data_IF_061536448670
#
_entry.id   IF_061536448670
#
_cell.length_a   1.000
_cell.length_b   1.000
_cell.length_c   1.000
_cell.angle_alpha   90.00
_cell.angle_beta   90.00
_cell.angle_gamma   90.00
#
_symmetry.space_group_name_H-M   'P 1'
#
loop_
_entity.id
_entity.type
_entity.pdbx_description
1 polymer ?
#
# COMPACT_ATOMS: atom_id res chain seq x y z
N UNK A 1 -23.34 25.20 16.40
CA UNK A 1 -23.09 24.60 17.28
C UNK A 1 -22.40 23.37 16.53
N UNK A 2 -23.99 22.63 15.48
CA UNK A 2 -23.16 21.40 14.85
C UNK A 2 -22.33 21.44 14.29
N UNK A 3 -21.65 21.90 13.78
CA UNK A 3 -20.09 22.33 12.75
C UNK A 3 -19.03 21.60 13.59
N UNK A 4 -18.97 22.67 14.69
CA UNK A 4 -18.24 22.29 15.85
C UNK A 4 -18.12 20.94 16.37
N UNK A 5 -19.21 20.08 16.90
CA UNK A 5 -19.50 18.98 16.87
C UNK A 5 -19.09 17.65 16.00
N UNK A 6 -19.24 18.24 14.41
CA UNK A 6 -18.91 17.62 13.17
C UNK A 6 -17.32 17.24 13.28
N UNK A 7 -16.76 18.63 13.67
CA UNK A 7 -15.32 18.53 13.57
C UNK A 7 -14.24 17.93 15.11
N UNK A 8 -15.15 17.79 16.10
CA UNK A 8 -14.34 16.98 17.30
C UNK A 8 -14.41 15.63 16.73
N UNK A 9 -16.12 15.46 16.39
CA UNK A 9 -16.48 13.51 16.36
C UNK A 9 -15.00 13.55 14.98
N UNK A 10 -15.23 14.15 14.05
CA UNK A 10 -14.44 13.55 13.11
C UNK A 10 -12.69 13.41 13.20
N UNK A 11 -12.24 14.55 14.34
CA UNK A 11 -11.06 13.95 14.66
C UNK A 11 -10.60 12.76 15.60
N UNK A 12 -11.65 12.40 16.60
CA UNK A 12 -11.83 11.67 17.45
C UNK A 12 -11.74 10.61 16.69
N UNK A 13 -12.38 10.08 15.46
CA UNK A 13 -12.38 9.27 14.83
C UNK A 13 -11.35 8.99 13.81
N UNK A 14 -10.66 10.16 13.41
CA UNK A 14 -9.64 9.96 12.44
C UNK A 14 -8.62 9.14 13.60
N UNK A 15 -8.07 9.68 14.96
CA UNK A 15 -7.29 9.70 15.42
C UNK A 15 -7.44 7.90 16.17
N UNK A 16 -8.61 7.46 16.27
CA UNK A 16 -9.02 6.39 16.49
C UNK A 16 -8.18 5.22 15.22
N UNK A 17 -8.89 5.68 14.00
CA UNK A 17 -8.51 5.13 13.30
C UNK A 17 -6.43 4.67 12.52
N UNK A 18 -6.18 5.98 13.37
CA UNK A 18 -4.73 5.86 12.99
C UNK A 18 -4.08 5.17 13.96
N UNK A 19 -4.68 4.81 15.38
CA UNK A 19 -4.28 3.96 16.86
C UNK A 19 -4.42 2.67 16.22
N UNK A 20 -5.87 2.09 15.27
CA UNK A 20 -6.53 0.88 15.28
C UNK A 20 -5.26 0.63 14.13
N UNK A 21 -4.98 1.51 13.34
CA UNK A 21 -4.18 0.98 12.15
C UNK A 21 -2.26 0.55 12.62
N UNK A 22 -2.16 1.76 12.96
CA UNK A 22 -0.46 1.34 13.69
C UNK A 22 -0.63 0.12 14.33
N UNK A 23 -1.37 -0.30 15.31
CA UNK A 23 -1.54 -1.46 16.73
C UNK A 23 -2.08 -2.96 15.14
N UNK A 24 -2.55 -2.73 14.41
CA UNK A 24 -3.14 -3.84 13.55
C UNK A 24 -2.08 -4.06 12.30
N UNK A 25 -1.48 -3.02 11.58
CA UNK A 25 -0.73 -3.19 10.59
C UNK A 25 0.61 -4.14 10.84
N UNK A 26 0.59 -4.86 9.65
CA UNK A 26 2.08 -5.61 9.56
C UNK A 26 3.04 -5.45 8.77
N UNK A 27 4.13 -6.07 8.60
CA UNK A 27 4.64 -5.81 7.68
C UNK A 27 5.82 -7.10 7.63
N UNK A 28 5.96 -7.96 6.25
CA UNK A 28 6.90 -8.64 5.87
C UNK A 28 8.08 -8.28 5.31
N UNK A 29 9.05 -8.52 5.27
CA UNK A 29 10.37 -8.40 4.50
C UNK A 29 11.08 -9.71 3.96
N UNK A 30 10.72 -9.93 2.78
CA UNK A 30 12.11 -11.55 2.35
C UNK A 30 12.78 -11.08 0.90
N UNK A 31 13.28 -12.32 0.98
CA UNK A 31 14.50 -12.14 -0.22
C UNK A 31 13.87 -13.09 -0.83
N UNK A 32 13.38 -13.00 -2.23
CA UNK A 32 12.45 -14.07 -3.09
C UNK A 32 12.89 -14.25 -4.82
N UNK A 33 13.49 -15.23 -5.14
CA UNK A 33 13.59 -15.28 -7.20
C UNK A 33 12.35 -15.29 -7.25
N UNK A 34 12.62 -15.41 -8.58
CA UNK A 34 11.60 -15.42 -9.72
C UNK A 34 11.13 -16.92 -10.05
N UNK A 35 9.96 -17.49 -9.53
CA UNK A 35 9.32 -18.68 -9.55
C UNK A 35 9.46 -19.22 -8.07
N UNK A 36 9.56 -18.72 -7.29
CA UNK A 36 9.85 -19.09 -6.27
C UNK A 36 8.52 -18.52 -5.59
N UNK A 37 8.48 -19.71 -4.39
CA UNK A 37 7.19 -19.37 -3.49
C UNK A 37 7.36 -19.51 -1.82
N UNK A 38 7.38 -18.52 -1.41
CA UNK A 38 7.37 -17.98 0.35
C UNK A 38 6.01 -17.93 1.21
N UNK A 39 6.00 -18.72 2.12
CA UNK A 39 5.01 -18.93 2.87
C UNK A 39 5.95 -17.88 4.38
N UNK A 40 4.56 -16.91 4.38
CA UNK A 40 5.21 -16.32 6.02
C UNK A 40 3.70 -16.22 6.67
N UNK A 41 3.70 -16.79 7.64
CA UNK A 41 2.59 -16.85 8.56
C UNK A 41 1.45 -17.64 8.24
N UNK A 42 0.01 -16.70 7.92
CA UNK A 42 -0.93 -17.62 7.09
C UNK A 42 -0.94 -17.29 5.65
N UNK A 43 0.39 -16.23 5.24
CA UNK A 43 0.40 -15.82 4.12
C UNK A 43 1.27 -16.51 2.84
N UNK A 44 1.19 -16.94 1.69
CA UNK A 44 2.35 -17.03 1.12
C UNK A 44 2.24 -16.13 -0.60
N UNK A 45 2.99 -15.75 -0.63
CA UNK A 45 3.78 -15.04 -1.45
C UNK A 45 4.57 -15.93 -2.89
N UNK A 46 3.83 -15.83 -4.25
CA UNK A 46 4.67 -16.60 -5.08
C UNK A 46 5.14 -15.13 -5.89
N UNK A 47 6.41 -15.15 -6.37
CA UNK A 47 6.66 -14.43 -7.84
C UNK A 47 6.57 -15.09 -8.67
N UNK A 48 5.98 -15.16 -9.85
CA UNK A 48 5.75 -15.78 -11.05
C UNK A 48 6.78 -15.80 -11.62
N UNK A 49 6.72 -14.13 -12.51
CA UNK A 49 7.84 -13.65 -13.25
C UNK A 49 7.81 -12.30 -13.44
N UNK A 50 8.81 -12.00 -14.09
CA UNK A 50 9.63 -10.77 -14.86
C UNK A 50 8.64 -10.18 -15.96
N UNK A 51 8.47 -8.79 -15.81
CA UNK A 51 8.40 -8.32 -17.49
C UNK A 51 9.37 -6.74 -17.51
N UNK A 52 9.44 -7.08 -18.58
CA UNK A 52 10.68 -5.39 -18.98
C UNK A 52 9.21 -4.35 -19.64
N UNK A 53 8.99 -3.80 -19.42
CA UNK A 53 8.76 -2.71 -20.45
C UNK A 53 8.80 -1.04 -20.64
N UNK A 54 8.86 -1.07 -21.93
CA UNK A 54 10.10 0.26 -22.47
C UNK A 54 8.92 1.66 -22.13
N UNK A 55 8.83 2.87 -21.71
CA UNK A 55 8.11 3.79 -21.76
C UNK A 55 8.52 4.81 -22.15
N UNK A 56 8.14 5.78 -22.37
CA UNK A 56 8.52 7.51 -23.18
C UNK A 56 9.89 7.43 -22.58
N UNK A 57 9.92 8.02 -20.97
CA UNK A 57 11.13 8.41 -20.36
C UNK A 57 11.55 7.98 -18.98
N UNK A 58 11.37 6.16 -19.14
CA UNK A 58 11.71 5.14 -18.35
C UNK A 58 11.29 4.19 -18.78
N UNK A 59 12.59 3.02 -18.19
CA UNK A 59 12.47 1.44 -18.63
C UNK A 59 11.64 0.84 -16.98
N UNK A 60 10.46 0.32 -17.45
CA UNK A 60 9.90 -0.88 -16.04
C UNK A 60 9.92 -1.99 -15.57
N UNK A 61 11.08 -2.25 -14.72
CA UNK A 61 10.95 -4.26 -14.37
C UNK A 61 9.59 -4.15 -13.53
N UNK A 62 8.89 -4.62 -14.25
CA UNK A 62 7.40 -5.45 -13.54
C UNK A 62 7.56 -6.91 -13.03
N UNK A 63 7.57 -6.90 -11.15
CA UNK A 63 7.26 -7.98 -10.80
C UNK A 63 5.72 -8.08 -11.00
N UNK A 64 5.20 -9.96 -11.09
CA UNK A 64 3.92 -10.26 -11.24
C UNK A 64 4.15 -11.14 -9.64
N UNK A 65 3.52 -11.23 -8.97
CA UNK A 65 2.84 -11.78 -7.44
C UNK A 65 1.97 -11.82 -7.73
N UNK A 66 1.54 -13.20 -6.74
CA UNK A 66 0.45 -13.71 -6.31
C UNK A 66 0.60 -13.73 -4.94
N UNK A 67 -0.25 -13.60 -4.09
CA UNK A 67 -0.65 -12.93 -2.81
C UNK A 67 -2.11 -13.72 -2.08
N UNK A 68 -1.37 -15.11 -1.49
CA UNK A 68 -2.68 -16.10 -1.16
C UNK A 68 -2.95 -16.21 0.72
N UNK A 69 -3.86 -15.15 1.13
CA UNK A 69 -4.02 -15.33 2.52
C UNK A 69 -5.11 -16.83 2.88
N UNK A 70 -4.13 -17.71 3.27
CA UNK A 70 -4.58 -18.72 3.27
C UNK A 70 -5.73 -19.29 4.81
N UNK A 71 -5.75 -18.34 6.00
CA UNK A 71 -7.19 -17.87 6.50
C UNK A 71 -8.01 -18.02 5.91
N UNK A 72 -8.06 -16.46 5.11
CA UNK A 72 -9.31 -16.04 4.05
C UNK A 72 -9.84 -16.58 3.05
N UNK A 73 -8.75 -17.79 2.39
CA UNK A 73 -8.63 -18.45 1.31
C UNK A 73 -8.74 -17.38 0.08
N UNK A 74 -7.95 -15.98 0.12
CA UNK A 74 -8.22 -14.99 -0.60
C UNK A 74 -6.82 -14.84 -1.56
N UNK A 75 -7.15 -14.71 -2.42
CA UNK A 75 -6.28 -14.60 -3.31
C UNK A 75 -6.27 -13.35 -4.33
N UNK A 76 -4.68 -12.47 -4.66
CA UNK A 76 -4.42 -11.13 -5.26
C UNK A 76 -3.46 -11.57 -5.82
N UNK A 77 -3.11 -10.70 -7.28
CA UNK A 77 -2.21 -9.98 -7.57
C UNK A 77 -1.92 -8.79 -7.42
N UNK A 78 -0.67 -8.58 -6.96
CA UNK A 78 0.00 -7.47 -6.75
C UNK A 78 1.30 -7.46 -8.10
N UNK A 79 1.58 -6.02 -8.78
CA UNK A 79 2.28 -5.77 -9.66
C UNK A 79 3.17 -4.72 -9.27
N UNK A 80 4.11 -4.65 -8.43
CA UNK A 80 5.43 -3.73 -7.86
C UNK A 80 6.17 -3.21 -9.24
N UNK A 81 6.98 -2.08 -9.24
CA UNK A 81 7.64 -1.71 -10.56
C UNK A 81 8.97 -1.25 -10.24
N UNK A 82 10.07 -1.47 -10.78
CA UNK A 82 10.91 -0.48 -10.05
C UNK A 82 11.44 0.07 -11.73
N UNK A 83 11.25 1.17 -11.33
CA UNK A 83 11.19 2.37 -12.67
C UNK A 83 12.84 3.01 -12.76
N UNK A 84 13.49 2.82 -13.94
CA UNK A 84 14.81 3.33 -14.04
C UNK A 84 14.49 4.73 -15.04
N UNK A 85 14.66 5.78 -14.77
CA UNK A 85 15.07 6.75 -15.82
C UNK A 85 16.13 6.58 -16.34
N UNK A 86 15.94 7.52 -17.58
CA UNK A 86 17.62 7.92 -18.06
C UNK A 86 18.09 8.80 -18.02
N UNK A 87 16.65 9.99 -17.71
CA UNK A 87 17.62 12.04 -17.67
C UNK A 87 16.39 12.39 -16.45
N UNK A 88 16.90 12.69 -15.64
CA UNK A 88 18.62 12.21 -14.46
C UNK A 88 18.12 11.05 -14.25
N UNK A 89 19.50 10.12 -14.36
CA UNK A 89 19.98 8.44 -13.90
C UNK A 89 19.11 8.44 -12.42
N UNK A 90 17.80 8.14 -12.66
CA UNK A 90 17.25 7.72 -11.34
C UNK A 90 16.18 6.41 -11.32
N UNK A 91 16.65 5.64 -10.25
CA UNK A 91 16.13 4.54 -9.76
C UNK A 91 14.65 4.44 -8.89
N UNK A 92 14.15 4.15 -8.92
CA UNK A 92 12.55 4.42 -8.29
C UNK A 92 11.87 2.95 -8.28
N UNK A 93 11.18 2.86 -7.16
CA UNK A 93 10.44 1.51 -6.85
C UNK A 93 8.75 2.40 -6.17
N UNK A 94 8.03 1.37 -7.31
CA UNK A 94 6.73 1.81 -7.35
C UNK A 94 6.05 0.70 -6.46
N UNK A 95 5.56 0.62 -5.22
CA UNK A 95 4.40 -0.31 -4.65
C UNK A 95 3.38 -0.67 -6.05
N UNK A 96 3.30 -2.10 -6.10
CA UNK A 96 1.56 -2.19 -6.19
C UNK A 96 0.69 -1.73 -5.14
N UNK A 97 -0.33 -1.25 -4.85
CA UNK A 97 -1.58 -1.36 -3.63
C UNK A 97 -2.82 -2.18 -4.31
N UNK A 98 -3.12 -2.26 -3.49
CA UNK A 98 -4.35 -3.31 -3.52
C UNK A 98 -5.39 -2.78 -2.09
N UNK A 99 -6.62 -1.66 -2.65
CA UNK A 99 -7.36 -1.29 -1.51
C UNK A 99 -8.81 -2.00 -1.22
N UNK A 100 -9.29 -2.37 0.01
CA UNK A 100 -9.90 -2.55 0.15
C UNK A 100 -11.51 -1.98 1.30
N UNK A 101 -12.35 -2.50 1.41
CA UNK A 101 -12.89 -1.19 3.06
C UNK A 101 -12.44 -1.87 4.38
N UNK A 102 -11.43 -2.72 4.41
CA UNK A 102 -11.14 -3.43 5.43
C UNK A 102 -9.35 -2.93 5.57
N UNK A 103 -8.62 -3.08 4.66
CA UNK A 103 -7.25 -3.18 4.44
C UNK A 103 -6.63 -2.73 3.46
N UNK A 104 -5.62 -1.93 3.12
CA UNK A 104 -4.60 -2.14 1.95
C UNK A 104 -3.66 -3.04 2.35
N UNK A 105 -3.05 -3.28 0.98
CA UNK A 105 -2.11 -4.35 0.60
C UNK A 105 -0.96 -3.29 -0.32
N UNK A 106 0.33 -3.57 0.24
CA UNK A 106 0.99 -3.04 -0.45
C UNK A 106 2.14 -4.10 -0.77
N UNK A 107 2.65 -3.95 -2.03
CA UNK A 107 3.83 -4.58 -2.35
C UNK A 107 5.06 -3.63 -2.97
N UNK A 108 5.98 -3.66 -2.31
CA UNK A 108 7.32 -3.10 -2.92
C UNK A 108 8.58 -3.90 -3.50
N UNK A 109 9.38 -3.88 -4.58
CA UNK A 109 10.23 -4.99 -5.12
C UNK A 109 11.57 -4.38 -5.33
N UNK A 110 12.17 -4.50 -4.40
CA UNK A 110 13.84 -3.59 -4.94
C UNK A 110 14.70 -5.41 -5.60
N UNK A 111 15.53 -4.86 -6.56
CA UNK A 111 16.60 -5.80 -6.88
C UNK A 111 17.69 -5.63 -5.59
N UNK A 112 18.04 -6.58 -5.25
CA UNK A 112 19.63 -6.91 -4.86
C UNK A 112 21.20 -7.39 -5.45
N UNK A 113 21.94 -6.15 -5.44
CA UNK A 113 22.53 -5.59 -6.44
C UNK A 113 24.03 -7.74 -6.06
N UNK A 114 23.98 -7.65 -7.38
CA UNK A 114 25.24 -8.92 -7.52
C UNK A 114 23.67 -10.23 -7.22
N UNK A 115 22.70 -10.06 -7.19
CA UNK A 115 22.28 -11.42 -7.01
C UNK A 115 21.02 -11.61 -7.37
N UNK A 116 20.72 -12.96 -7.54
CA UNK A 116 19.18 -13.28 -8.51
C UNK A 116 17.84 -13.51 -7.62
N UNK A 117 18.26 -12.64 -6.54
CA UNK A 117 17.03 -12.06 -5.24
C UNK A 117 16.29 -11.06 -5.54
N UNK A 118 15.51 -11.02 -5.36
CA UNK A 118 14.60 -9.71 -5.04
C UNK A 118 14.37 -9.58 -3.55
N UNK A 119 14.92 -8.32 -2.91
CA UNK A 119 13.97 -7.97 -1.97
C UNK A 119 12.70 -7.35 -1.64
N UNK A 120 11.44 -8.39 -1.11
CA UNK A 120 9.84 -7.78 -1.44
C UNK A 120 9.73 -7.71 -0.24
N UNK A 121 9.00 -6.32 0.30
CA UNK A 121 8.36 -5.54 1.21
C UNK A 121 6.84 -5.80 1.07
N UNK A 122 6.33 -6.46 2.03
CA UNK A 122 4.75 -6.33 1.91
C UNK A 122 4.13 -5.85 3.10
N UNK A 123 2.81 -5.19 2.84
CA UNK A 123 2.77 -4.72 3.76
C UNK A 123 0.79 -4.58 3.94
N UNK A 124 0.54 -4.87 4.71
CA UNK A 124 -0.75 -5.11 5.38
C UNK A 124 -0.87 -3.63 6.35
N UNK A 125 -2.08 -2.88 5.91
CA UNK A 125 -2.53 -1.76 6.80
C UNK A 125 -4.05 -1.53 6.69
N UNK A 126 -4.65 -2.34 7.98
CA UNK A 126 -6.17 -1.77 8.04
C UNK A 126 -6.52 -0.90 7.76
N UNK A 127 -7.62 -0.05 7.85
CA UNK A 127 -8.63 0.84 8.36
C UNK A 127 -7.89 1.99 7.49
N UNK A 128 -7.20 1.81 6.52
CA UNK A 128 -6.67 3.23 5.84
C UNK A 128 -7.72 3.92 4.98
N UNK A 129 -8.98 3.26 4.74
CA UNK A 129 -9.81 3.93 3.95
C UNK A 129 -10.44 4.82 4.66
N UNK A 130 -10.87 4.20 6.27
CA UNK A 130 -11.83 4.62 7.06
C UNK A 130 -10.65 6.14 7.70
N UNK A 131 -9.35 6.28 7.27
CA UNK A 131 -8.38 7.07 8.00
C UNK A 131 -8.73 8.24 7.06
N UNK A 132 -8.55 8.24 5.53
CA UNK A 132 -9.20 9.30 4.57
C UNK A 132 -10.74 9.42 4.85
N UNK A 133 -12.04 8.92 5.13
CA UNK A 133 -12.61 9.51 5.32
C UNK A 133 -12.86 10.23 6.19
N UNK A 134 -12.33 9.53 7.54
CA UNK A 134 -12.07 10.75 9.19
C UNK A 134 -11.74 11.93 8.49
N UNK A 135 -10.94 11.94 8.00
CA UNK A 135 -10.16 13.28 7.57
C UNK A 135 -11.01 14.29 6.57
N UNK A 136 -11.50 13.15 5.28
CA UNK A 136 -12.74 14.35 4.75
C UNK A 136 -13.72 15.17 5.75
N UNK A 137 -14.27 13.98 6.78
CA UNK A 137 -14.96 14.53 7.34
C UNK A 137 -14.74 15.50 8.32
N UNK A 138 -13.80 15.63 8.91
CA UNK A 138 -12.92 16.88 9.75
C UNK A 138 -13.03 18.22 8.82
N UNK A 139 -12.14 17.60 7.99
CA UNK A 139 -12.52 18.92 6.95
C UNK A 139 -13.83 19.61 6.00
N UNK A 140 -14.41 18.80 5.84
CA UNK A 140 -15.96 19.30 5.49
C UNK A 140 -16.62 20.29 6.51
N UNK A 141 -16.14 19.86 7.66
CA UNK A 141 -16.47 20.18 8.97
C UNK A 141 -16.22 21.71 9.57
N UNK A 142 -15.12 21.92 9.21
CA UNK A 142 -13.60 23.43 9.01
C UNK A 142 -14.34 24.01 7.87
N UNK A 143 -14.98 23.67 6.79
CA UNK A 143 -15.13 24.48 5.41
C UNK A 143 -16.42 25.08 6.09
N UNK A 144 -17.48 24.10 6.26
CA UNK A 144 -19.16 24.45 6.42
C UNK A 144 -19.15 25.56 7.41
N UNK A 145 -18.57 25.63 8.34
CA UNK A 145 -17.99 26.35 9.23
C UNK A 145 -17.79 27.75 9.16
N UNK A 146 -16.55 27.74 7.97
CA UNK A 146 -16.15 29.32 8.01
C UNK A 146 -17.21 29.79 6.90
N UNK A 147 -17.92 29.07 5.41
CA UNK A 147 -18.88 29.40 4.61
C UNK A 147 -20.48 29.88 4.96
N UNK A 148 -20.48 28.95 6.06
CA UNK A 148 -21.90 29.60 6.96
C UNK A 148 -21.83 30.13 8.02
N UNK A 149 -21.07 30.74 8.66
CA UNK A 149 -20.68 31.94 9.74
C UNK A 149 -20.83 33.28 9.12
N UNK A 150 -21.56 33.58 8.38
CA UNK A 150 -22.40 34.71 7.87
C UNK A 150 -23.67 34.93 9.48
#
# INVERSE_FOLDING_TARGET
MVFGELIKGGFGILMLFIILNHNFSKEYDLNIKVGETKKIDNIEIKFKDLKIEKRENYNAIIGNFNILDLKKNYRKNLNPEIRIYDNPQTLTFESAIKTNLKQDLYLTMSNIDGSDFYNVKFQIKPFMLWIWFAALLTASGGLLRTFLKK
#
